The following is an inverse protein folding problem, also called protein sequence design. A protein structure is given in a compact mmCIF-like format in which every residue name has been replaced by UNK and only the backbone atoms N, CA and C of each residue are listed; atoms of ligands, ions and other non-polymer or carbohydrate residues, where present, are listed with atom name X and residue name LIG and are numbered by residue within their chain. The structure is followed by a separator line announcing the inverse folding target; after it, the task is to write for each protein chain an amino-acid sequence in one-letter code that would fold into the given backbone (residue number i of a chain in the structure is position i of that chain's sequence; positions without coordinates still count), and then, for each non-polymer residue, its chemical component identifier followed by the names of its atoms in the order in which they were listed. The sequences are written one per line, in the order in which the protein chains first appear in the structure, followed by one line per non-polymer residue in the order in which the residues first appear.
data_IF_184047949735
#
_entry.id   IF_184047949735
#
_cell.length_a   1.000
_cell.length_b   1.000
_cell.length_c   1.000
_cell.angle_alpha   90.00
_cell.angle_beta   90.00
_cell.angle_gamma   90.00
#
_symmetry.space_group_name_H-M   'P 1'
#
loop_
_entity.id
_entity.type
_entity.pdbx_description
1 polymer ?
#
# COMPACT_ATOMS: atom_id res chain seq x y z
N UNK A 1 21.17 -27.56 -4.37
CA UNK A 1 21.16 -26.03 -3.91
C UNK A 1 20.06 -25.42 -4.78
N UNK A 2 18.95 -25.87 -4.48
CA UNK A 2 17.89 -25.54 -5.75
C UNK A 2 17.43 -23.78 -5.25
N UNK A 3 18.04 -23.29 -6.13
CA UNK A 3 16.99 -21.81 -6.18
C UNK A 3 15.76 -21.85 -6.45
N UNK A 4 14.97 -21.36 -5.42
CA UNK A 4 13.48 -21.48 -5.84
C UNK A 4 12.86 -19.81 -6.69
N UNK A 5 12.78 -19.90 -8.41
CA UNK A 5 12.08 -18.77 -8.52
C UNK A 5 11.27 -18.40 -8.09
N UNK A 6 10.88 -18.08 -7.21
CA UNK A 6 9.36 -17.80 -6.34
C UNK A 6 9.19 -16.16 -7.37
N UNK A 7 8.93 -16.39 -8.73
CA UNK A 7 7.79 -15.64 -9.61
C UNK A 7 6.83 -15.67 -8.92
N UNK A 8 6.24 -15.55 -7.92
CA UNK A 8 5.13 -15.04 -7.22
C UNK A 8 4.80 -13.65 -7.13
N UNK A 9 4.45 -12.75 -8.45
CA UNK A 9 4.05 -11.80 -8.05
C UNK A 9 2.96 -11.34 -7.12
N UNK A 10 3.47 -11.16 -6.27
CA UNK A 10 2.51 -11.27 -4.46
C UNK A 10 1.70 -9.74 -4.75
N UNK A 11 0.14 -10.08 -5.06
CA UNK A 11 -0.52 -8.75 -4.98
C UNK A 11 -0.84 -8.93 -3.68
N UNK A 12 -0.72 -7.95 -3.15
CA UNK A 12 -1.26 -7.31 -1.82
C UNK A 12 -2.28 -6.04 -1.73
N UNK A 13 -3.40 -6.09 -0.84
CA UNK A 13 -4.37 -5.31 -0.91
C UNK A 13 -4.35 -3.88 -0.31
N UNK A 14 -4.56 -3.06 -0.69
CA UNK A 14 -4.48 -1.73 -0.05
C UNK A 14 -4.69 -1.88 1.85
N UNK A 15 -5.99 -2.90 2.14
CA UNK A 15 -6.52 -2.85 3.11
C UNK A 15 -5.66 -4.01 4.07
N UNK A 16 -5.17 -4.50 3.82
CA UNK A 16 -4.14 -5.70 3.97
C UNK A 16 -2.61 -5.14 4.69
N UNK A 17 -2.39 -3.80 3.81
CA UNK A 17 -1.15 -3.16 3.58
C UNK A 17 -1.34 -2.18 4.71
N UNK A 18 -2.43 -1.40 5.07
CA UNK A 18 -3.09 -0.72 5.91
C UNK A 18 -2.96 -1.56 6.95
N UNK A 19 -2.39 -1.42 8.57
CA UNK A 19 -1.98 -2.07 9.57
C UNK A 19 -1.16 -2.65 9.44
N UNK A 20 -0.50 -3.04 7.94
CA UNK A 20 1.01 -4.12 8.34
C UNK A 20 2.47 -3.19 9.23
N UNK A 21 2.90 -4.30 9.69
CA UNK A 21 4.06 -3.86 10.52
C UNK A 21 5.00 -3.52 9.32
N UNK A 22 6.04 -1.98 10.41
CA UNK A 22 7.10 -1.50 9.56
C UNK A 22 8.31 -2.03 10.43
N UNK A 23 9.38 -2.23 10.05
CA UNK A 23 10.52 -2.76 10.79
C UNK A 23 11.39 -1.99 10.12
N UNK A 24 12.59 -1.30 11.34
CA UNK A 24 13.52 -0.90 10.78
C UNK A 24 14.55 -1.63 10.80
N UNK A 25 15.93 -0.87 10.14
CA UNK A 25 16.93 -1.73 9.60
C UNK A 25 17.75 -2.63 10.85
N UNK A 26 17.47 -2.09 12.08
CA UNK A 26 17.99 -2.54 13.43
C UNK A 26 17.06 -3.81 13.83
N UNK A 27 16.36 -3.92 13.16
CA UNK A 27 14.93 -5.43 13.54
C UNK A 27 13.55 -4.66 14.66
N UNK A 28 13.78 -3.41 14.95
CA UNK A 28 12.71 -3.01 15.80
C UNK A 28 11.70 -2.37 15.12
N UNK A 29 10.50 -3.07 15.90
CA UNK A 29 9.31 -2.34 15.22
C UNK A 29 8.71 -0.99 15.37
N UNK A 30 8.81 -0.29 14.34
CA UNK A 30 8.85 0.99 14.59
C UNK A 30 7.23 1.60 14.32
N UNK A 31 6.37 0.92 13.97
CA UNK A 31 4.78 0.90 13.96
C UNK A 31 4.29 -0.06 13.00
N UNK A 32 3.33 0.79 12.43
CA UNK A 32 2.33 0.06 11.40
C UNK A 32 1.77 0.90 9.92
N UNK A 33 1.78 0.82 8.45
CA UNK A 33 1.33 1.21 8.13
C UNK A 33 0.22 2.11 8.35
N UNK A 34 -0.65 3.34 8.00
CA UNK A 34 -1.35 4.17 8.09
C UNK A 34 -1.95 4.32 6.86
N UNK A 35 -1.00 4.79 5.50
CA UNK A 35 -1.54 5.07 4.63
C UNK A 35 -0.68 4.81 3.52
N UNK A 36 -0.71 5.04 2.62
CA UNK A 36 -0.14 5.18 1.11
C UNK A 36 -0.45 5.89 0.30
N UNK A 37 0.95 6.36 -0.03
CA UNK A 37 0.83 7.82 -1.12
C UNK A 37 1.02 7.44 -2.45
N UNK A 38 0.79 8.02 -3.33
CA UNK A 38 1.23 8.17 -4.70
C UNK A 38 1.44 9.93 -5.36
N UNK A 39 2.19 9.84 -5.81
CA UNK A 39 2.08 11.25 -6.41
C UNK A 39 2.53 11.15 -7.99
N UNK A 40 1.43 11.43 -8.75
CA UNK A 40 1.41 10.92 -10.16
C UNK A 40 2.27 11.54 -11.21
N UNK A 41 2.90 12.93 -10.67
CA UNK A 41 3.90 13.45 -11.33
C UNK A 41 5.03 12.61 -11.20
N UNK A 42 5.83 11.67 -10.07
CA UNK A 42 6.47 10.82 -9.96
C UNK A 42 7.06 9.62 -11.08
N UNK A 43 5.61 8.88 -10.31
CA UNK A 43 5.16 7.52 -11.58
C UNK A 43 3.94 7.71 -10.92
N UNK A 44 3.02 7.26 -12.12
CA UNK A 44 1.82 6.89 -12.68
C UNK A 44 0.94 6.19 -11.56
N UNK A 45 1.72 4.77 -11.00
CA UNK A 45 1.21 3.83 -10.47
C UNK A 45 2.17 3.05 -9.26
N UNK A 46 3.18 3.86 -9.29
CA UNK A 46 3.98 3.55 -7.62
C UNK A 46 4.04 4.41 -6.73
N UNK A 47 3.89 3.35 -5.92
CA UNK A 47 3.65 3.84 -4.01
C UNK A 47 4.84 5.28 -3.71
N UNK A 48 4.72 5.79 -4.00
CA UNK A 48 6.01 7.30 -3.36
C UNK A 48 6.13 7.38 -2.28
N UNK A 49 5.11 7.12 -1.52
CA UNK A 49 5.48 7.49 0.44
C UNK A 49 4.89 6.76 0.75
N UNK A 50 4.96 6.33 2.13
CA UNK A 50 4.15 5.11 3.53
C UNK A 50 4.40 6.58 4.37
N UNK A 51 3.03 6.76 4.66
CA UNK A 51 2.68 7.50 5.87
C UNK A 51 2.46 5.83 6.94
N UNK A 52 3.22 6.46 8.37
CA UNK A 52 3.78 6.03 9.14
C UNK A 52 2.68 6.28 11.18
N UNK A 53 2.36 5.64 11.93
CA UNK A 53 2.39 6.41 13.43
C UNK A 53 0.63 6.81 13.18
N UNK A 54 0.27 6.78 14.58
CA UNK A 54 -1.81 7.33 14.76
C UNK A 54 -1.77 8.63 14.86
N UNK A 55 -1.34 9.50 15.92
CA UNK A 55 -1.39 10.85 16.10
C UNK A 55 -0.64 11.43 15.11
N UNK A 56 0.68 11.33 15.35
CA UNK A 56 1.65 11.97 14.95
C UNK A 56 2.15 10.95 13.52
N UNK A 57 1.99 11.73 12.11
CA UNK A 57 2.05 11.16 11.29
C UNK A 57 3.62 11.14 10.78
N UNK A 58 4.59 9.65 10.40
CA UNK A 58 5.95 10.32 9.78
C UNK A 58 5.75 9.60 8.32
N UNK A 59 6.90 9.98 7.20
CA UNK A 59 6.41 9.47 5.56
C UNK A 59 7.95 9.20 5.59
N UNK A 60 8.01 7.97 5.07
CA UNK A 60 8.99 6.99 4.22
C UNK A 60 9.21 6.91 3.03
N UNK A 61 10.02 7.54 2.21
CA UNK A 61 9.95 7.11 0.61
C UNK A 61 10.04 5.79 -0.16
N UNK A 62 9.88 5.63 -0.89
CA UNK A 62 9.57 4.32 -1.77
C UNK A 62 11.19 3.65 -1.66
N UNK A 63 11.91 4.65 -1.88
CA UNK A 63 13.46 4.30 -1.37
C UNK A 63 13.92 3.53 -0.23
N UNK A 64 13.67 4.23 0.65
CA UNK A 64 13.70 3.36 1.76
C UNK A 64 13.17 1.96 2.06
N UNK A 65 12.66 1.82 1.23
CA UNK A 65 11.38 0.48 1.55
C UNK A 65 13.13 -0.61 1.06
N UNK A 66 13.56 -1.66 2.03
CA UNK A 66 14.54 -2.76 1.41
C UNK A 66 13.88 -3.68 1.14
N UNK A 67 12.18 -4.18 2.00
CA UNK A 67 11.79 -5.37 1.43
C UNK A 67 10.41 -5.49 1.68
N UNK A 68 9.55 -6.20 1.50
CA UNK A 68 7.95 -6.39 1.59
C UNK A 68 7.76 -8.26 1.68
N UNK A 69 6.92 -8.26 2.49
CA UNK A 69 6.26 -9.33 2.82
C UNK A 69 4.92 -9.30 3.88
N UNK A 70 4.57 -10.67 3.71
CA UNK A 70 3.77 -10.46 4.34
C UNK A 70 4.01 -10.55 6.13
N UNK A 71 5.33 -10.86 6.41
CA UNK A 71 5.98 -10.08 7.76
C UNK A 71 5.72 -8.77 8.43
N UNK A 72 5.38 -8.10 6.93
CA UNK A 72 5.85 -6.32 7.61
C UNK A 72 6.63 -5.99 5.95
N UNK A 73 6.62 -4.42 6.08
CA UNK A 73 7.66 -3.97 5.43
C UNK A 73 9.19 -3.34 6.11
N UNK A 74 9.89 -3.89 5.83
CA UNK A 74 11.66 -3.27 6.24
C UNK A 74 11.96 -2.25 5.88
N UNK A 75 12.52 -1.31 6.08
CA UNK A 75 12.79 -0.25 5.91
C UNK A 75 15.21 -0.43 5.88
N UNK A 76 15.76 0.35 4.81
CA UNK A 76 16.37 0.13 4.45
C UNK A 76 17.39 0.88 5.75
N UNK A 77 16.92 2.24 5.92
CA UNK A 77 17.58 3.33 7.04
C UNK A 77 15.95 3.65 7.79
N UNK A 78 16.17 4.40 8.90
CA UNK A 78 14.98 4.76 9.75
C UNK A 78 15.25 6.42 10.28
N UNK A 79 15.46 7.19 8.68
CA UNK A 79 15.30 8.50 8.71
C UNK A 79 13.68 8.82 8.17
N UNK A 80 12.76 9.55 9.44
CA UNK A 80 11.75 10.11 9.34
C UNK A 80 11.12 11.36 9.17
N UNK A 81 10.18 11.43 8.20
CA UNK A 81 10.18 12.91 8.01
C UNK A 81 8.72 12.97 8.58
N UNK A 82 8.25 14.17 9.16
CA UNK A 82 7.09 14.61 9.69
C UNK A 82 5.99 15.23 8.76
N UNK A 83 5.18 14.37 8.66
CA UNK A 83 4.10 14.31 7.59
C UNK A 83 3.50 15.33 7.66
N UNK A 84 3.13 16.39 6.14
CA UNK A 84 2.35 17.69 6.24
C UNK A 84 1.68 17.33 4.87
N UNK A 85 0.38 17.86 4.98
CA UNK A 85 -0.35 17.94 3.76
C UNK A 85 0.00 18.00 3.00
N UNK A 86 -0.14 17.74 1.39
CA UNK A 86 0.35 18.19 0.47
C UNK A 86 -0.63 17.60 -1.08
N UNK A 87 -1.29 18.56 -1.72
CA UNK A 87 -2.16 18.33 -2.64
C UNK A 87 -1.64 17.59 -3.78
N UNK A 88 -0.24 17.63 -4.06
CA UNK A 88 0.23 16.19 -4.91
C UNK A 88 0.66 15.04 -4.35
N UNK A 89 0.19 15.07 -3.31
CA UNK A 89 0.34 13.93 -2.95
C UNK A 89 -0.94 13.04 -2.92
N UNK A 90 -1.29 11.84 -3.51
CA UNK A 90 -2.84 11.57 -3.37
C UNK A 90 -2.26 10.15 -2.60
N UNK A 91 -3.62 10.52 -1.48
CA UNK A 91 -3.54 9.09 -0.25
C UNK A 91 -4.37 8.18 -0.62
N UNK A 92 -4.31 7.24 -1.06
CA UNK A 92 -4.57 5.82 -1.84
C UNK A 92 -6.03 5.14 -1.01
N UNK A 93 -5.87 5.58 0.09
CA UNK A 93 -7.01 5.25 1.55
C UNK A 93 -8.24 6.26 1.10
N UNK A 94 -7.64 7.17 1.92
CA UNK A 94 -8.26 8.82 1.59
C UNK A 94 -9.43 9.23 0.35
N UNK A 95 -8.13 8.93 -0.66
CA UNK A 95 -8.63 9.77 -1.93
C UNK A 95 -9.10 8.80 -2.97
N UNK A 96 -9.10 7.25 -2.56
CA UNK A 96 -9.70 6.51 -3.54
C UNK A 96 -10.90 5.42 -2.90
N UNK A 97 -10.51 4.98 -1.98
CA UNK A 97 -11.02 4.07 -1.04
C UNK A 97 -12.80 4.61 -0.89
N UNK A 98 -13.91 4.04 -1.41
CA UNK A 98 -14.98 4.31 -1.43
C UNK A 98 -15.47 5.56 -1.91
N UNK A 99 -14.78 6.03 -3.13
CA UNK A 99 -14.55 6.55 -3.86
C UNK A 99 -15.33 6.52 -4.89
N UNK A 100 -16.12 7.89 -5.65
CA UNK A 100 -16.58 7.18 -6.43
C UNK A 100 -16.13 7.84 -8.29
N UNK A 101 -15.70 6.44 -9.12
CA UNK A 101 -14.89 6.56 -10.19
C UNK A 101 -15.81 6.45 -11.36
N UNK A 102 -14.91 7.26 -12.48
CA UNK A 102 -15.77 7.09 -14.07
C UNK A 102 -15.46 5.65 -14.68
N UNK A 103 -16.11 5.18 -14.82
CA UNK A 103 -15.68 3.88 -15.77
C UNK A 103 -16.00 4.56 -17.41
N UNK A 104 -14.54 4.58 -17.79
CA UNK A 104 -14.76 5.41 -19.15
C UNK A 104 -15.11 4.31 -20.43
N UNK A 105 -15.06 3.30 -20.01
CA UNK A 105 -15.37 2.23 -21.13
C UNK A 105 -17.05 2.24 -21.23
N UNK A 106 -17.78 2.08 -19.82
CA UNK A 106 -19.31 1.98 -19.34
C UNK A 106 -20.13 2.91 -19.22
N UNK A 107 -19.02 3.74 -19.66
CA UNK A 107 -19.72 5.08 -18.90
C UNK A 107 -20.50 5.48 -17.71
N UNK A 108 -20.11 5.02 -16.80
CA UNK A 108 -20.69 4.64 -15.63
C UNK A 108 -19.95 4.72 -14.74
N UNK A 109 -20.74 6.06 -13.40
CA UNK A 109 -20.02 5.55 -12.06
C UNK A 109 -19.69 4.77 -11.41
N UNK A 110 -18.77 4.19 -10.84
CA UNK A 110 -18.39 2.90 -10.00
C UNK A 110 -17.77 3.39 -8.63
N UNK A 111 -18.53 2.72 -7.82
CA UNK A 111 -17.29 3.17 -6.57
C UNK A 111 -15.91 1.82 -6.17
N UNK A 112 -15.15 2.50 -5.82
CA UNK A 112 -13.83 1.78 -5.56
C UNK A 112 -14.10 1.13 -3.99
N UNK A 113 -13.83 -0.18 -4.04
CA UNK A 113 -14.40 -1.11 -2.91
C UNK A 113 -12.33 -1.66 -2.52
N UNK A 114 -11.69 -1.72 -3.12
CA UNK A 114 -10.08 -1.92 -2.80
C UNK A 114 -9.17 -1.54 -4.06
N UNK A 115 -8.03 -1.73 -3.87
CA UNK A 115 -6.83 -1.66 -4.63
C UNK A 115 -5.98 -2.67 -4.10
N UNK A 116 -5.68 -3.38 -5.45
CA UNK A 116 -4.51 -4.74 -5.33
C UNK A 116 -3.43 -4.12 -5.91
N UNK A 117 -2.38 -4.19 -4.82
CA UNK A 117 -1.21 -3.23 -5.87
C UNK A 117 -0.24 -4.67 -5.49
N UNK A 118 0.62 -4.69 -6.65
CA UNK A 118 1.40 -5.74 -6.60
C UNK A 118 3.10 -5.14 -6.66
N UNK A 119 3.36 -6.12 -5.82
CA UNK A 119 5.22 -6.17 -5.38
C UNK A 119 5.91 -6.41 -6.61
N UNK A 120 7.11 -5.13 -6.53
CA UNK A 120 8.02 -5.49 -7.57
C UNK A 120 8.94 -5.64 -7.40
N UNK A 121 9.90 -6.32 -7.39
CA UNK A 121 10.98 -6.82 -6.50
C UNK A 121 12.36 -6.17 -7.78
N UNK A 122 12.81 -5.11 -7.67
CA UNK A 122 14.46 -4.56 -8.24
C UNK A 122 15.52 -4.74 -6.90
N UNK A 123 16.51 -4.83 -8.04
CA UNK A 123 17.57 -5.53 -7.59
C UNK A 123 18.56 -4.92 -5.82
N UNK A 124 18.00 -3.82 -5.56
CA UNK A 124 18.37 -2.88 -4.16
C UNK A 124 16.97 -2.87 -3.19
N UNK A 125 15.75 -3.03 -3.69
CA UNK A 125 14.19 -2.83 -2.95
C UNK A 125 13.10 -3.01 -3.44
N UNK A 126 12.44 -3.65 -2.80
CA UNK A 126 10.89 -3.85 -3.03
C UNK A 126 10.06 -2.24 -3.40
N UNK A 127 9.50 -2.25 -5.10
CA UNK A 127 8.74 -1.11 -4.75
C UNK A 127 7.04 -1.83 -4.54
N UNK A 128 6.52 -0.97 -4.65
CA UNK A 128 4.76 -1.15 -4.45
C UNK A 128 4.07 -0.54 -5.77
N UNK A 129 3.34 -1.14 -6.56
CA UNK A 129 2.74 -1.10 -7.39
C UNK A 129 1.16 -0.75 -7.79
N UNK A 130 0.45 0.08 -7.89
CA UNK A 130 -1.30 -0.21 -8.00
C UNK A 130 -1.14 -1.00 -9.27
N UNK A 131 -1.83 -2.33 -9.12
CA UNK A 131 -2.01 -3.17 -10.39
C UNK A 131 -3.49 -2.46 -10.77
N UNK A 132 -4.30 -3.42 -9.69
CA UNK A 132 -6.17 -2.69 -10.44
C UNK A 132 -6.76 -2.07 -8.95
N UNK A 133 -8.08 -1.74 -9.58
CA UNK A 133 -8.44 -0.95 -8.60
C UNK A 133 -10.18 -1.70 -8.88
N UNK A 134 -10.09 -2.55 -7.66
CA UNK A 134 -11.63 -3.38 -7.49
C UNK A 134 -13.33 -2.13 -7.33
N UNK A 135 -13.70 -2.39 -8.55
CA UNK A 135 -14.99 -1.55 -8.56
C UNK A 135 -16.16 -2.64 -8.75
N UNK A 136 -17.28 -1.84 -8.00
CA UNK A 136 -18.71 -3.06 -8.10
C UNK A 136 -18.58 -3.83 -6.96
N UNK A 137 -19.93 -4.80 -6.93
CA UNK A 137 -20.36 -5.89 -6.17
C UNK A 137 -19.62 -6.98 -5.91
N UNK A 138 -18.40 -7.19 -6.80
CA UNK A 138 -17.69 -8.56 -6.81
C UNK A 138 -16.44 -8.24 -5.84
N UNK A 139 -16.06 -7.12 -5.66
CA UNK A 139 -15.24 -6.02 -4.48
C UNK A 139 -15.88 -5.94 -3.36
N UNK A 140 -16.98 -5.74 -3.46
CA UNK A 140 -18.11 -5.10 -1.63
C UNK A 140 -18.35 -6.50 -1.07
N UNK A 141 -18.17 -7.54 -2.12
CA UNK A 141 -18.28 -9.11 -1.29
C UNK A 141 -17.08 -9.37 -0.25
N UNK A 142 -16.07 -9.29 -1.12
CA UNK A 142 -14.75 -8.76 0.04
C UNK A 142 -14.17 -8.21 1.38
N UNK A 143 -14.98 -7.30 1.27
CA UNK A 143 -14.50 -6.54 2.40
C UNK A 143 -15.60 -6.57 2.81
N UNK A 144 -17.13 -6.78 2.78
CA UNK A 144 -18.11 -8.07 3.90
C UNK A 144 -17.31 -8.94 4.56
N UNK A 145 -16.53 -9.68 3.79
CA UNK A 145 -16.04 -10.89 4.51
C UNK A 145 -15.20 -10.87 5.27
N UNK A 146 -14.04 -9.74 5.08
CA UNK A 146 -13.27 -9.23 6.60
C UNK A 146 -13.61 -8.41 7.38
N UNK A 147 -15.08 -7.06 7.13
CA UNK A 147 -15.42 -7.27 8.23
C UNK A 147 -15.96 -8.17 9.46
N UNK A 148 -15.83 -9.30 9.51
CA UNK A 148 -16.56 -10.41 9.76
C UNK A 148 -15.31 -11.48 10.60
N UNK A 149 -13.76 -11.12 9.84
CA UNK A 149 -12.53 -11.89 10.25
C UNK A 149 -11.48 -10.82 11.57
N UNK A 150 -12.16 -11.52 13.11
CA UNK A 150 -11.83 -11.00 14.01
C UNK A 150 -10.01 -11.04 13.72
N UNK A 151 -9.80 -9.70 13.93
CA UNK A 151 -8.51 -9.31 14.06
C UNK A 151 -7.51 -10.20 14.44
N UNK A 152 -6.70 -11.59 14.13
CA UNK A 152 -5.47 -11.87 14.74
C UNK A 152 -4.65 -10.83 15.30
N UNK A 153 -4.37 -11.01 17.15
CA UNK A 153 -3.97 -10.30 18.03
C UNK A 153 -2.13 -11.26 17.82
#
# INVERSE_FOLDING_TARGET
MATVPSGVDSILYLTELTGMGVIAPNGHRLGRVRELGLMPSEHPTRVSHFLLGRRTRFMVRHDQVESISLAGIRLSDDLFVPYYPDERLFLLEKDLLDQQIVDVNGRKVVRVNDLALRIVHAPERDELWVHEVGVGLQGAFRRLTEGFLPNKV
#
